data_IF_826120216380
#
_entry.id   IF_826120216380
#
_cell.length_a   1.000
_cell.length_b   1.000
_cell.length_c   1.000
_cell.angle_alpha   90.00
_cell.angle_beta   90.00
_cell.angle_gamma   90.00
#
_symmetry.space_group_name_H-M   'P 1'
#
loop_
_entity.id
_entity.type
_entity.pdbx_description
1 polymer ?
#
# COMPACT_ATOMS: atom_id res chain seq x y z
N UNK A 1 -17.50 -36.47 14.40
CA UNK A 1 -15.98 -37.36 14.32
C UNK A 1 -15.13 -36.36 13.26
N UNK A 2 -13.95 -36.70 13.74
CA UNK A 2 -12.94 -35.51 13.32
C UNK A 2 -12.60 -34.17 13.14
N UNK A 3 -12.06 -33.43 14.57
CA UNK A 3 -10.69 -34.08 15.34
C UNK A 3 -10.60 -33.37 16.40
N UNK A 4 -11.13 -34.11 16.84
CA UNK A 4 -10.49 -33.66 18.80
C UNK A 4 -10.37 -35.17 19.65
N UNK A 5 -8.77 -35.44 18.97
CA UNK A 5 -8.35 -36.64 20.05
C UNK A 5 -6.59 -36.28 19.78
N UNK A 6 -6.36 -35.22 19.94
CA UNK A 6 -4.50 -35.00 19.64
C UNK A 6 -3.85 -33.79 20.37
N UNK A 7 -4.71 -33.19 21.36
CA UNK A 7 -4.31 -31.82 21.81
C UNK A 7 -4.42 -32.23 23.53
N UNK A 8 -3.49 -33.35 24.11
CA UNK A 8 -3.39 -32.85 25.24
C UNK A 8 -2.94 -31.51 25.96
N UNK A 9 -3.20 -31.40 27.28
CA UNK A 9 -3.24 -30.23 28.49
C UNK A 9 -1.41 -30.18 28.07
N UNK A 10 -0.66 -28.88 27.89
CA UNK A 10 0.25 -28.83 27.83
C UNK A 10 0.62 -27.36 27.27
N UNK A 11 0.87 -26.66 28.81
CA UNK A 11 1.87 -25.16 28.74
C UNK A 11 2.30 -24.77 27.65
N UNK A 12 2.21 -23.84 26.58
CA UNK A 12 3.89 -23.76 25.46
C UNK A 12 4.02 -22.53 26.30
N UNK A 13 5.67 -22.76 26.53
CA UNK A 13 6.75 -22.33 26.64
C UNK A 13 7.59 -22.08 25.55
N UNK A 14 7.82 -20.43 25.15
CA UNK A 14 7.84 -19.91 24.18
C UNK A 14 9.02 -19.98 23.48
N UNK A 15 10.23 -20.51 24.54
CA UNK A 15 11.18 -20.73 23.81
C UNK A 15 12.41 -21.37 23.31
N UNK A 16 12.16 -22.26 22.80
CA UNK A 16 12.65 -22.98 21.83
C UNK A 16 11.93 -23.49 20.74
N UNK A 17 12.36 -22.99 18.99
CA UNK A 17 12.64 -23.42 17.32
C UNK A 17 12.29 -22.72 16.65
N UNK A 18 13.25 -21.71 16.09
CA UNK A 18 13.65 -21.15 14.99
C UNK A 18 14.97 -21.52 14.53
N UNK A 19 15.30 -22.99 14.06
CA UNK A 19 17.11 -23.31 13.17
C UNK A 19 16.32 -24.30 12.53
N UNK A 20 16.03 -24.05 11.12
CA UNK A 20 15.82 -24.35 9.56
C UNK A 20 14.73 -23.95 8.60
N UNK A 21 15.01 -22.52 8.75
CA UNK A 21 14.62 -22.09 7.19
C UNK A 21 15.54 -21.67 6.09
N UNK A 22 15.28 -22.21 5.04
CA UNK A 22 16.17 -21.49 4.00
C UNK A 22 16.86 -20.03 4.30
N UNK A 23 17.86 -19.59 4.21
CA UNK A 23 18.49 -18.04 4.28
C UNK A 23 18.01 -17.53 3.04
N UNK A 24 17.68 -16.07 3.38
CA UNK A 24 16.42 -15.34 2.18
C UNK A 24 18.27 -14.43 2.53
N UNK A 25 18.63 -14.03 1.18
CA UNK A 25 19.61 -13.20 0.74
C UNK A 25 19.32 -12.24 1.66
N UNK A 26 20.24 -11.47 2.49
CA UNK A 26 20.06 -10.29 3.23
C UNK A 26 20.48 -8.86 2.43
N UNK A 27 19.20 -8.23 1.70
CA UNK A 27 20.07 -6.68 1.05
C UNK A 27 21.33 -5.98 1.77
N UNK A 28 22.33 -6.19 1.23
CA UNK A 28 23.72 -5.32 2.05
C UNK A 28 23.14 -3.86 2.44
N UNK A 29 23.53 -3.68 3.25
CA UNK A 29 23.26 -2.41 3.55
C UNK A 29 24.43 -1.08 3.23
N UNK A 30 24.28 -0.83 2.17
CA UNK A 30 25.32 -0.45 1.26
C UNK A 30 24.59 1.54 1.93
N UNK A 31 25.98 1.48 3.26
CA UNK A 31 25.50 3.07 3.52
C UNK A 31 26.38 3.99 3.22
N UNK A 32 27.00 3.87 1.94
CA UNK A 32 27.95 4.88 0.76
C UNK A 32 27.03 5.20 -0.34
N UNK A 33 25.47 4.72 -0.56
CA UNK A 33 24.47 5.15 -1.02
C UNK A 33 25.05 6.51 -1.17
N UNK A 34 25.18 7.59 -1.90
CA UNK A 34 25.26 8.96 -2.16
C UNK A 34 24.76 9.38 -3.26
N UNK A 35 23.26 10.32 -2.78
CA UNK A 35 22.35 11.17 -3.56
C UNK A 35 23.07 12.49 -3.07
N UNK A 36 22.72 13.28 -4.54
CA UNK A 36 23.46 14.85 -4.52
C UNK A 36 22.00 15.56 -3.33
N UNK A 37 20.84 14.95 -4.27
CA UNK A 37 19.19 15.30 -3.81
C UNK A 37 18.85 13.66 -4.16
N UNK A 38 17.88 13.76 -3.73
CA UNK A 38 16.61 12.58 -3.59
C UNK A 38 16.18 12.94 -4.84
N UNK A 39 16.03 11.96 -5.81
CA UNK A 39 15.38 11.91 -7.13
C UNK A 39 13.91 12.55 -7.05
N UNK A 40 13.14 13.03 -8.11
CA UNK A 40 12.34 13.50 -7.61
C UNK A 40 10.91 12.12 -7.65
N UNK A 41 10.12 12.53 -6.94
CA UNK A 41 8.64 11.35 -7.12
C UNK A 41 8.88 10.63 -8.69
N UNK A 42 8.62 11.70 -9.37
CA UNK A 42 7.98 11.22 -10.58
C UNK A 42 9.21 10.61 -11.24
N UNK A 43 10.55 10.90 -10.80
CA UNK A 43 11.68 9.57 -11.53
C UNK A 43 11.82 8.16 -10.86
N UNK A 44 11.19 8.46 -9.84
CA UNK A 44 11.21 6.79 -9.07
C UNK A 44 9.90 6.07 -9.62
N UNK A 45 9.24 6.62 -10.59
CA UNK A 45 8.09 5.52 -11.41
C UNK A 45 8.22 5.39 -12.90
N UNK A 46 8.55 4.58 -13.31
CA UNK A 46 8.46 4.06 -14.41
C UNK A 46 7.67 5.17 -15.61
N UNK A 47 7.70 5.37 -16.78
CA UNK A 47 7.09 5.80 -17.82
C UNK A 47 5.65 5.13 -18.34
N UNK A 48 5.90 3.75 -18.16
CA UNK A 48 5.09 2.72 -18.75
C UNK A 48 3.57 2.02 -17.34
N UNK A 49 4.29 3.18 -16.40
CA UNK A 49 3.85 2.47 -15.40
C UNK A 49 1.91 2.51 -15.17
N UNK A 50 1.45 1.71 -14.63
CA UNK A 50 -0.09 1.73 -14.85
C UNK A 50 -0.40 3.14 -13.81
N UNK A 51 -0.06 3.46 -12.47
CA UNK A 51 -0.41 4.68 -11.82
C UNK A 51 -0.45 5.43 -12.51
N UNK A 52 0.16 6.24 -13.88
CA UNK A 52 0.28 7.41 -14.20
C UNK A 52 -0.70 7.12 -14.91
N UNK A 53 -1.30 6.02 -15.75
CA UNK A 53 -2.94 6.33 -16.51
C UNK A 53 -3.94 6.84 -15.62
N UNK A 54 -3.77 6.30 -13.87
CA UNK A 54 -4.51 6.61 -12.99
C UNK A 54 -4.31 7.87 -12.39
N UNK A 55 -3.41 8.30 -12.74
CA UNK A 55 -3.30 9.97 -12.37
C UNK A 55 -4.01 10.89 -12.93
N UNK A 56 -3.69 10.40 -14.72
CA UNK A 56 -3.83 11.16 -15.96
C UNK A 56 -5.44 11.38 -15.88
N UNK A 57 -6.46 10.21 -15.56
CA UNK A 57 -7.51 9.57 -15.49
C UNK A 57 -7.88 10.46 -14.38
N UNK A 58 -7.81 10.67 -13.12
CA UNK A 58 -8.50 11.47 -11.95
C UNK A 58 -8.07 12.78 -12.48
N UNK A 59 -7.18 13.27 -12.65
CA UNK A 59 -6.62 14.45 -13.47
C UNK A 59 -8.19 15.13 -14.38
N UNK A 60 -8.56 14.52 -15.33
CA UNK A 60 -9.13 14.19 -16.08
C UNK A 60 -10.83 14.58 -15.35
N UNK A 61 -11.18 14.84 -14.36
CA UNK A 61 -12.14 15.13 -13.85
C UNK A 61 -12.04 16.22 -13.37
N UNK A 62 -13.22 16.93 -14.24
CA UNK A 62 -13.38 18.33 -13.60
C UNK A 62 -14.43 18.35 -12.62
N UNK A 63 -14.88 19.64 -11.99
CA UNK A 63 -15.52 20.32 -11.24
C UNK A 63 -16.86 19.60 -10.67
N UNK A 64 -17.74 19.28 -11.86
CA UNK A 64 -18.90 18.53 -12.15
C UNK A 64 -18.72 17.01 -11.54
N UNK A 65 -17.89 16.63 -12.39
CA UNK A 65 -17.42 15.11 -12.14
C UNK A 65 -17.55 14.33 -10.48
N UNK A 66 -16.33 16.05 -10.03
CA UNK A 66 -16.25 15.51 -8.50
C UNK A 66 -17.30 15.84 -7.64
N UNK A 67 -18.79 17.02 -8.04
CA UNK A 67 -19.65 16.98 -7.66
C UNK A 67 -20.49 16.22 -7.75
N UNK A 68 -20.73 14.72 -8.81
CA UNK A 68 -21.42 13.69 -9.06
C UNK A 68 -21.00 12.75 -8.15
N UNK A 69 -19.68 12.72 -7.69
CA UNK A 69 -18.95 11.78 -6.57
C UNK A 69 -19.69 12.06 -5.21
N UNK A 70 -20.20 13.27 -4.76
CA UNK A 70 -20.36 13.74 -3.58
C UNK A 70 -18.76 14.14 -2.77
N UNK A 71 -17.83 14.68 -3.70
CA UNK A 71 -16.80 15.28 -2.88
C UNK A 71 -16.29 16.64 -3.07
N UNK A 72 -15.93 17.06 -1.78
CA UNK A 72 -15.40 18.18 -1.49
C UNK A 72 -14.45 18.45 -2.31
N UNK A 73 -13.74 19.06 -3.28
CA UNK A 73 -12.26 19.49 -3.65
C UNK A 73 -11.67 20.64 -2.88
N UNK A 74 -12.72 21.59 -2.74
CA UNK A 74 -11.87 22.78 -1.69
C UNK A 74 -11.98 22.27 -0.24
N UNK A 75 -11.11 22.27 0.09
CA UNK A 75 -10.71 21.90 1.89
C UNK A 75 -11.50 23.12 2.72
N UNK A 76 -11.58 22.62 3.60
CA UNK A 76 -12.56 23.71 5.33
C UNK A 76 -11.06 24.38 5.22
N UNK A 77 -11.05 25.68 5.83
CA UNK A 77 -9.93 26.79 5.94
C UNK A 77 -9.63 26.45 7.37
N UNK A 78 -10.61 25.90 8.53
CA UNK A 78 -10.48 25.45 9.60
C UNK A 78 -9.84 23.78 10.21
N UNK A 79 -9.26 23.67 10.60
CA UNK A 79 -8.63 22.19 11.66
C UNK A 79 -7.00 21.64 10.65
N UNK A 80 -7.25 20.72 10.90
CA UNK A 80 -5.57 20.11 10.24
C UNK A 80 -6.22 19.65 8.65
N UNK A 81 -5.17 19.93 8.19
CA UNK A 81 -5.24 19.72 6.66
C UNK A 81 -5.79 18.25 6.16
N UNK A 82 -6.53 18.46 5.31
CA UNK A 82 -6.97 16.34 4.83
C UNK A 82 -6.09 16.38 3.54
N UNK A 83 -6.43 15.15 3.76
CA UNK A 83 -5.70 14.23 2.44
C UNK A 83 -6.30 14.96 0.98
N UNK A 84 -5.47 15.29 0.13
CA UNK A 84 -6.61 15.67 -1.12
C UNK A 84 -6.66 14.66 -1.56
N UNK A 85 -8.49 15.24 -2.48
CA UNK A 85 -9.06 14.31 -3.05
C UNK A 85 -8.64 13.42 -4.36
N UNK A 86 -7.82 14.00 -5.10
CA UNK A 86 -7.16 13.50 -5.87
C UNK A 86 -6.35 12.51 -5.34
N UNK A 87 -5.63 12.56 -4.49
CA UNK A 87 -4.68 11.77 -4.15
C UNK A 87 -5.27 10.11 -3.54
N UNK A 88 -6.27 10.36 -2.68
CA UNK A 88 -7.17 9.49 -2.67
C UNK A 88 -8.08 8.71 -3.51
N UNK A 89 -8.36 9.17 -4.04
CA UNK A 89 -9.53 8.61 -5.48
C UNK A 89 -8.32 7.58 -6.13
N UNK A 90 -6.63 8.63 -6.48
CA UNK A 90 -5.78 7.24 -7.44
C UNK A 90 -5.24 6.29 -6.65
N UNK A 91 -5.03 6.25 -5.22
CA UNK A 91 -5.12 5.23 -4.60
C UNK A 91 -5.79 4.08 -4.62
N UNK A 92 -7.15 4.64 -4.60
CA UNK A 92 -8.14 3.61 -4.48
C UNK A 92 -8.18 3.09 -5.73
N UNK A 93 -8.44 3.93 -6.84
CA UNK A 93 -8.34 3.17 -7.80
C UNK A 93 -6.98 2.15 -8.61
N UNK A 94 -6.13 2.65 -7.86
CA UNK A 94 -4.51 1.92 -8.53
C UNK A 94 -4.91 0.41 -7.19
N UNK A 95 -5.50 0.94 -6.25
CA UNK A 95 -6.12 -0.32 -5.39
C UNK A 95 -7.01 -1.94 -6.02
N UNK A 96 -8.05 -0.83 -6.61
CA UNK A 96 -9.01 -1.62 -7.18
C UNK A 96 -8.47 -2.17 -8.24
N UNK A 97 -7.50 -1.46 -9.24
CA UNK A 97 -7.09 -2.15 -10.81
C UNK A 97 -6.20 -3.59 -10.19
N UNK A 98 -5.00 -3.10 -9.34
CA UNK A 98 -4.27 -4.46 -9.12
C UNK A 98 -4.31 -5.29 -8.68
N UNK A 99 -6.10 -5.21 -7.89
CA UNK A 99 -7.10 -6.69 -7.24
C UNK A 99 -6.10 -7.36 -6.05
N UNK A 100 -5.38 -6.48 -5.33
CA UNK A 100 -4.56 -6.54 -3.82
C UNK A 100 -5.32 -6.78 -2.94
N UNK A 101 -6.36 -8.21 -2.56
CA UNK A 101 -6.98 -8.07 -1.32
C UNK A 101 -6.02 -8.32 -0.19
N UNK A 102 -6.59 -7.80 0.76
CA UNK A 102 -6.36 -8.04 2.02
C UNK A 102 -6.62 -9.78 2.80
N UNK A 103 -7.42 -10.02 2.38
CA UNK A 103 -8.16 -11.37 2.44
C UNK A 103 -7.20 -13.01 1.70
N UNK A 104 -6.56 -13.60 2.27
CA UNK A 104 -6.09 -14.96 2.34
C UNK A 104 -7.34 -15.60 1.51
N UNK A 105 -6.60 -16.38 0.34
CA UNK A 105 -7.41 -16.99 -0.15
C UNK A 105 -7.21 -18.64 0.65
N UNK A 106 -8.84 -18.40 1.34
CA UNK A 106 -9.12 -20.14 2.22
C UNK A 106 -9.38 -20.41 1.15
#
# INVERSE_FOLDING_TARGET
>A
ACLKSLYGNQGVNWNHRWTGGKKVPLREMNREQMWLLPPALEELIPTDHPARFVVEFVDALDREGWAELEVQIDGDPMGAPAYHPHALLSVWLYGFMTGVRSCRRS
#
